data_IF_244504156603
#
_entry.id   IF_244504156603
#
_cell.length_a   1.000
_cell.length_b   1.000
_cell.length_c   1.000
_cell.angle_alpha   90.00
_cell.angle_beta   90.00
_cell.angle_gamma   90.00
#
_symmetry.space_group_name_H-M   'P 1'
#
loop_
_entity.id
_entity.type
_entity.pdbx_description
1 polymer ?
#
# COMPACT_ATOMS: atom_id res chain seq x y z
N UNK A 1 -5.71 -10.69 10.32
CA UNK A 1 -5.90 -9.36 10.22
C UNK A 1 -5.97 -8.80 9.36
N UNK A 2 -6.86 -7.48 9.86
CA UNK A 2 -7.46 -6.61 8.75
C UNK A 2 -6.50 -5.92 8.56
N UNK A 3 -6.27 -5.90 7.25
CA UNK A 3 -5.32 -4.66 6.23
C UNK A 3 -6.07 -3.29 6.20
N UNK A 4 -5.27 -2.22 7.17
CA UNK A 4 -5.69 -0.74 7.47
C UNK A 4 -5.13 -0.21 5.73
N UNK A 5 -4.62 -0.84 5.48
CA UNK A 5 -3.40 -0.27 3.99
C UNK A 5 -5.13 0.48 3.20
N UNK A 6 -6.10 -0.55 2.92
CA UNK A 6 -7.27 0.54 2.34
C UNK A 6 -7.73 1.39 2.67
N UNK A 7 -7.96 1.90 4.05
CA UNK A 7 -8.87 2.70 4.61
C UNK A 7 -8.02 3.81 4.77
N UNK A 8 -6.00 4.00 5.42
CA UNK A 8 -5.89 4.61 5.26
C UNK A 8 -5.64 5.53 4.03
N UNK A 9 -5.23 4.54 2.56
CA UNK A 9 -5.37 5.17 1.52
C UNK A 9 -6.54 5.95 0.84
N UNK A 10 -7.72 5.14 1.38
CA UNK A 10 -9.08 6.03 1.11
C UNK A 10 -9.27 7.14 1.82
N UNK A 11 -8.94 7.45 3.25
CA UNK A 11 -8.61 8.87 4.03
C UNK A 11 -7.58 9.68 3.44
N UNK A 12 -7.02 9.51 2.24
CA UNK A 12 -6.58 10.25 1.60
C UNK A 12 -6.34 10.76 0.21
N UNK A 13 -7.35 10.22 0.00
CA UNK A 13 -8.54 10.40 -1.18
C UNK A 13 -7.24 10.03 -2.55
N UNK A 14 -6.40 8.84 -2.18
CA UNK A 14 -5.72 8.40 -4.01
C UNK A 14 -5.91 7.16 -3.75
N UNK A 15 -5.88 6.81 -5.38
CA UNK A 15 -6.09 5.35 -6.05
C UNK A 15 -4.55 4.60 -5.49
N UNK A 16 -4.99 3.55 -6.22
CA UNK A 16 -4.18 2.11 -5.90
C UNK A 16 -2.54 2.66 -6.88
N UNK A 17 -3.04 3.23 -8.12
CA UNK A 17 -1.60 3.56 -8.75
C UNK A 17 -1.25 4.86 -8.51
N UNK A 18 -1.73 5.47 -7.97
CA UNK A 18 -0.98 6.82 -6.92
C UNK A 18 -0.15 6.46 -5.77
N UNK A 19 -0.54 5.54 -5.39
CA UNK A 19 0.08 4.70 -3.60
C UNK A 19 1.17 3.80 -4.65
N UNK A 20 0.94 3.67 -5.12
CA UNK A 20 1.71 2.04 -5.88
C UNK A 20 3.15 3.03 -6.91
N UNK A 21 2.90 4.62 -7.14
CA UNK A 21 3.82 5.66 -7.85
C UNK A 21 4.84 5.56 -6.67
N UNK A 22 4.02 6.50 -5.58
CA UNK A 22 4.72 7.01 -4.05
C UNK A 22 5.58 6.17 -3.70
N UNK A 23 5.25 5.10 -3.64
CA UNK A 23 5.84 3.82 -2.73
C UNK A 23 7.03 3.13 -3.86
N UNK A 24 6.69 3.11 -5.04
CA UNK A 24 8.16 2.39 -6.18
C UNK A 24 7.54 1.18 -6.43
N UNK A 25 6.51 0.83 -6.53
CA UNK A 25 5.88 -0.38 -6.74
C UNK A 25 4.94 -0.61 -7.54
N UNK A 26 4.35 -1.79 -8.11
CA UNK A 26 3.02 -1.55 -9.28
C UNK A 26 1.53 -1.69 -8.43
N UNK A 27 0.90 -1.24 -8.95
CA UNK A 27 -0.35 -1.10 -8.37
C UNK A 27 -1.09 -3.03 -7.95
N UNK A 28 -0.58 -3.89 -8.62
CA UNK A 28 -1.09 -5.00 -8.42
C UNK A 28 -0.36 -5.55 -7.43
N UNK A 29 0.99 -5.35 -6.86
CA UNK A 29 1.50 -5.00 -5.65
C UNK A 29 0.91 -4.27 -4.31
N UNK A 30 -0.13 -3.41 -4.13
CA UNK A 30 -0.92 -2.76 -3.24
C UNK A 30 -1.71 -3.37 -3.33
N UNK A 31 -3.11 -3.87 -4.37
CA UNK A 31 -3.92 -4.67 -4.60
C UNK A 31 -4.11 -6.33 -3.86
N UNK A 32 -2.60 -6.44 -3.75
CA UNK A 32 -2.23 -7.76 -2.89
C UNK A 32 -2.15 -7.53 -1.80
N UNK A 33 -1.50 -6.51 -1.59
CA UNK A 33 -1.13 -5.75 -0.57
C UNK A 33 -2.61 -6.04 0.98
N UNK A 34 -3.54 -4.88 -0.41
CA UNK A 34 -4.70 -4.61 0.77
C UNK A 34 -5.88 -5.77 0.69
N UNK A 35 -5.39 -7.08 -0.14
CA UNK A 35 -6.48 -8.36 -0.31
C UNK A 35 -5.75 -8.88 1.03
N UNK A 36 -4.70 -8.73 1.65
CA UNK A 36 -3.53 -9.63 2.80
C UNK A 36 -3.10 -10.78 2.01
N UNK A 37 -2.96 -10.75 0.71
CA UNK A 37 -1.97 -11.85 -0.01
C UNK A 37 -1.07 -12.02 0.15
N UNK A 38 -0.11 -10.76 -0.15
CA UNK A 38 1.04 -10.49 0.22
C UNK A 38 1.56 -9.47 1.20
N UNK A 39 2.86 -10.25 1.74
CA UNK A 39 3.60 -9.85 3.16
C UNK A 39 4.73 -8.29 2.42
N UNK A 40 4.55 -7.45 2.58
CA UNK A 40 5.51 -6.52 1.88
C UNK A 40 7.11 -6.85 2.51
N UNK A 41 7.72 -6.77 1.87
CA UNK A 41 9.07 -6.73 2.25
C UNK A 41 9.37 -5.72 3.29
N UNK A 42 10.79 -5.78 4.27
CA UNK A 42 10.90 -4.35 4.39
C UNK A 42 11.03 -3.23 4.25
N UNK A 43 11.76 -3.02 3.02
CA UNK A 43 11.54 -2.07 2.45
C UNK A 43 10.45 -1.07 2.00
N UNK A 44 8.95 -1.90 1.40
CA UNK A 44 7.91 -1.47 1.51
C UNK A 44 7.47 -1.12 2.35
N UNK A 45 7.16 -1.84 3.52
CA UNK A 45 6.74 -1.39 4.79
C UNK A 45 7.42 -0.45 5.68
N UNK A 46 8.82 -0.17 4.96
CA UNK A 46 9.25 0.96 5.50
C UNK A 46 9.23 2.67 4.95
N UNK A 47 8.70 2.04 3.16
CA UNK A 47 8.14 3.23 2.29
C UNK A 47 6.51 3.68 2.87
N UNK A 48 5.92 2.77 3.06
CA UNK A 48 4.61 2.74 3.30
C UNK A 48 4.59 3.55 4.73
N UNK A 49 5.19 3.22 5.83
CA UNK A 49 5.24 3.99 7.09
C UNK A 49 6.03 5.39 6.83
N UNK A 50 6.75 5.74 5.81
CA UNK A 50 7.11 7.12 5.67
C UNK A 50 5.92 7.89 4.70
N UNK A 51 4.84 6.62 3.90
CA UNK A 51 4.30 7.58 3.04
C UNK A 51 2.94 8.09 4.16
N UNK A 52 2.10 7.50 4.95
CA UNK A 52 1.34 6.94 5.59
C UNK A 52 1.65 7.87 7.24
#
# INVERSE_FOLDING_TARGET
>A
MINKLKEMREAKTITQEELANKVGVTARTIISLEKGQYKPSIMLAYKLSLFF
#
